data_IF_445683381832
#
_entry.id   IF_445683381832
#
_cell.length_a   1.000
_cell.length_b   1.000
_cell.length_c   1.000
_cell.angle_alpha   90.00
_cell.angle_beta   90.00
_cell.angle_gamma   90.00
#
_symmetry.space_group_name_H-M   'P 1'
#
loop_
_entity.id
_entity.type
_entity.pdbx_description
1 polymer ?
#
# COMPACT_ATOMS: atom_id res chain seq x y z
N UNK A 1 -32.70 34.08 27.07
CA UNK A 1 -33.45 32.69 26.52
C UNK A 1 -32.64 32.28 25.96
N UNK A 2 -31.92 32.35 24.96
CA UNK A 2 -31.14 32.00 23.77
C UNK A 2 -29.86 30.74 24.40
N UNK A 3 -29.08 31.14 25.88
CA UNK A 3 -28.09 31.13 25.86
C UNK A 3 -28.76 29.15 27.40
N UNK A 4 -30.17 29.37 27.84
CA UNK A 4 -30.96 28.14 28.08
C UNK A 4 -31.25 26.89 26.98
N UNK A 5 -31.72 27.54 25.87
CA UNK A 5 -31.50 26.63 24.40
C UNK A 5 -30.34 26.10 24.21
N UNK A 6 -29.37 26.80 23.85
CA UNK A 6 -27.97 26.45 23.66
C UNK A 6 -27.15 25.35 24.52
N UNK A 7 -27.69 25.57 25.80
CA UNK A 7 -27.11 24.61 27.10
C UNK A 7 -27.69 23.11 27.17
N UNK A 8 -28.82 23.22 26.56
CA UNK A 8 -29.95 22.56 26.58
C UNK A 8 -29.97 21.21 25.29
N UNK A 9 -29.53 21.83 23.78
CA UNK A 9 -29.25 21.36 22.93
C UNK A 9 -27.42 20.78 23.20
N UNK A 10 -26.69 21.35 23.76
CA UNK A 10 -25.66 20.83 23.81
C UNK A 10 -25.18 19.30 25.00
N UNK A 11 -26.18 19.53 25.96
CA UNK A 11 -26.43 18.33 26.96
C UNK A 11 -27.00 17.14 25.90
N UNK A 12 -28.40 17.38 25.31
CA UNK A 12 -28.82 16.51 24.74
C UNK A 12 -27.78 16.09 23.72
N UNK A 13 -26.72 16.60 22.60
CA UNK A 13 -25.98 16.44 21.78
C UNK A 13 -24.71 15.30 22.76
N UNK A 14 -24.64 15.89 23.76
CA UNK A 14 -23.43 15.07 24.60
C UNK A 14 -23.70 13.87 25.28
N UNK A 15 -25.26 13.46 25.52
CA UNK A 15 -25.78 12.38 25.73
C UNK A 15 -25.97 11.24 25.19
N UNK A 16 -26.79 11.94 23.77
CA UNK A 16 -26.64 10.83 22.67
C UNK A 16 -25.17 10.30 21.94
N UNK A 17 -24.20 11.35 21.78
CA UNK A 17 -22.52 10.88 21.89
C UNK A 17 -22.21 10.33 22.75
N UNK A 18 -22.58 10.20 24.05
CA UNK A 18 -22.22 9.16 25.46
C UNK A 18 -23.12 8.01 24.74
N UNK A 19 -24.14 7.92 24.58
CA UNK A 19 -25.08 6.86 24.39
C UNK A 19 -24.56 5.85 23.47
N UNK A 20 -24.11 6.37 22.29
CA UNK A 20 -23.97 5.77 21.41
C UNK A 20 -22.55 5.34 21.39
N UNK A 21 -21.39 5.96 21.94
CA UNK A 21 -20.37 5.49 22.32
C UNK A 21 -19.92 4.43 23.44
N UNK A 22 -21.05 4.00 24.60
CA UNK A 22 -20.63 3.59 25.50
C UNK A 22 -21.44 2.50 25.23
N UNK A 23 -23.03 2.54 24.52
CA UNK A 23 -23.86 1.29 24.55
C UNK A 23 -24.25 0.74 23.00
N UNK A 24 -24.43 1.43 22.11
CA UNK A 24 -24.39 1.14 20.40
C UNK A 24 -23.03 1.03 19.90
N UNK A 25 -21.84 1.86 20.31
CA UNK A 25 -20.32 1.23 19.98
C UNK A 25 -19.63 1.34 21.28
N UNK A 26 -19.88 0.33 22.30
CA UNK A 26 -18.68 -0.01 23.32
C UNK A 26 -16.92 0.18 22.91
N UNK A 27 -15.66 0.40 23.58
CA UNK A 27 -14.72 0.07 23.31
C UNK A 27 -14.63 -1.70 23.27
N UNK A 28 -14.21 -2.25 22.53
CA UNK A 28 -13.75 -3.36 22.09
C UNK A 28 -12.89 -4.58 22.81
N UNK A 29 -13.18 -5.65 23.31
CA UNK A 29 -12.13 -5.92 24.25
C UNK A 29 -11.56 -7.49 23.40
N UNK A 30 -10.64 -6.71 22.40
CA UNK A 30 -10.27 -8.16 21.34
C UNK A 30 -9.26 -9.02 22.55
N UNK A 31 -8.98 -10.16 22.18
CA UNK A 31 -8.14 -11.08 22.91
C UNK A 31 -6.92 -10.65 22.61
N UNK A 32 -5.86 -10.53 23.39
CA UNK A 32 -4.35 -10.20 23.27
C UNK A 32 -4.02 -11.05 22.25
N UNK A 33 -3.67 -10.57 21.38
CA UNK A 33 -3.07 -11.53 19.97
C UNK A 33 -1.10 -11.51 20.70
N UNK A 34 -0.74 -12.52 20.47
CA UNK A 34 0.84 -12.90 20.74
C UNK A 34 1.73 -12.80 19.40
N UNK A 35 2.91 -11.97 19.46
CA UNK A 35 4.13 -12.59 18.33
C UNK A 35 4.22 -14.04 17.54
N UNK A 36 3.80 -14.93 17.85
CA UNK A 36 3.32 -16.64 17.92
C UNK A 36 2.44 -16.52 17.24
N UNK A 37 1.07 -16.20 17.15
CA UNK A 37 0.01 -16.15 16.53
C UNK A 37 0.42 -15.64 15.38
N UNK A 38 0.58 -14.28 15.54
CA UNK A 38 1.00 -13.84 14.57
C UNK A 38 1.87 -14.21 12.78
N UNK A 39 2.72 -14.61 14.09
CA UNK A 39 3.93 -15.65 13.15
C UNK A 39 3.45 -16.69 12.34
N UNK A 40 2.60 -17.21 12.93
CA UNK A 40 2.22 -18.66 12.76
C UNK A 40 0.84 -18.34 11.61
N UNK A 41 0.25 -17.14 11.88
CA UNK A 41 -0.83 -16.71 10.74
C UNK A 41 -0.43 -16.05 9.21
N UNK A 42 1.39 -15.67 9.36
CA UNK A 42 2.08 -14.98 8.31
C UNK A 42 2.53 -16.18 7.77
N UNK A 43 2.66 -17.58 8.91
CA UNK A 43 3.31 -18.86 7.63
C UNK A 43 2.07 -19.07 7.54
N UNK A 44 0.90 -19.48 7.76
CA UNK A 44 -0.25 -19.78 6.84
C UNK A 44 -0.40 -19.28 5.45
N UNK A 45 -0.40 -18.03 5.69
CA UNK A 45 -0.79 -17.11 4.21
C UNK A 45 0.55 -17.66 3.11
N UNK A 46 2.04 -17.76 3.98
CA UNK A 46 3.20 -18.23 2.84
C UNK A 46 2.74 -19.51 2.43
N UNK A 47 2.49 -20.71 2.91
CA UNK A 47 2.02 -21.65 2.94
C UNK A 47 0.68 -21.92 1.67
N UNK A 48 -0.62 -20.83 2.13
CA UNK A 48 -1.19 -20.47 0.88
C UNK A 48 -0.59 -20.17 -0.51
N UNK A 49 0.29 -19.04 -0.33
CA UNK A 49 0.63 -19.00 -1.92
C UNK A 49 1.41 -19.97 -2.23
N UNK A 50 2.51 -20.81 -1.56
CA UNK A 50 3.20 -21.45 -1.82
C UNK A 50 2.29 -22.86 -2.68
N UNK A 51 1.02 -23.13 -2.25
CA UNK A 51 0.35 -24.41 -2.56
C UNK A 51 -0.30 -23.88 -3.54
N UNK A 52 -0.82 -22.80 -3.51
CA UNK A 52 -1.79 -22.30 -4.86
C UNK A 52 -1.26 -21.14 -5.75
N UNK A 53 0.48 -21.92 -6.31
CA UNK A 53 1.70 -21.52 -7.55
C UNK A 53 1.45 -22.06 -8.51
N UNK A 54 1.30 -21.46 -9.72
CA UNK A 54 1.33 -22.65 -11.03
C UNK A 54 2.66 -22.50 -11.08
N UNK A 55 3.11 -23.93 -12.41
CA UNK A 55 4.56 -23.94 -12.33
C UNK A 55 5.09 -23.13 -13.27
N UNK A 56 3.97 -22.09 -14.11
CA UNK A 56 4.30 -20.67 -15.02
C UNK A 56 4.86 -19.58 -13.88
N UNK A 57 4.66 -19.78 -12.84
CA UNK A 57 5.30 -18.58 -11.39
C UNK A 57 3.68 -17.49 -10.88
N UNK A 58 2.61 -17.73 -11.55
CA UNK A 58 1.37 -17.42 -11.46
C UNK A 58 1.07 -18.00 -9.88
N UNK A 59 -0.12 -17.18 -9.51
CA UNK A 59 -1.03 -17.82 -8.33
C UNK A 59 -2.29 -18.10 -8.80
N UNK A 60 -3.00 -19.04 -7.78
CA UNK A 60 -4.47 -18.56 -8.14
C UNK A 60 -4.72 -17.30 -7.65
N UNK A 61 -5.41 -16.39 -8.49
CA UNK A 61 -5.88 -14.95 -7.95
C UNK A 61 -6.80 -14.99 -7.31
N UNK A 62 -7.90 -15.48 -7.09
CA UNK A 62 -9.18 -15.21 -6.03
C UNK A 62 -9.55 -16.61 -5.63
N UNK A 63 -9.88 -16.55 -4.77
CA UNK A 63 -10.50 -18.02 -4.30
C UNK A 63 -11.85 -17.86 -3.44
N UNK A 64 -13.23 -18.00 -3.49
CA UNK A 64 -14.43 -17.74 -2.77
C UNK A 64 -14.66 -18.53 -2.02
N UNK A 65 -14.31 -18.70 -0.75
CA UNK A 65 -14.57 -19.64 0.39
C UNK A 65 -16.00 -19.74 0.70
N UNK A 66 -17.34 -19.09 0.38
CA UNK A 66 -18.92 -19.05 0.25
C UNK A 66 -19.38 -20.10 -0.55
N UNK A 67 -18.79 -20.25 -1.99
CA UNK A 67 -19.50 -21.15 -2.87
C UNK A 67 -18.31 -21.94 -3.75
N UNK A 68 -17.27 -22.05 -3.12
CA UNK A 68 -16.09 -22.98 -3.24
C UNK A 68 -15.51 -22.83 -4.86
N UNK A 69 -15.69 -21.16 -5.58
CA UNK A 69 -15.30 -20.90 -6.47
C UNK A 69 -14.08 -20.21 -6.88
N UNK A 70 -12.96 -20.43 -8.07
CA UNK A 70 -12.10 -19.86 -8.41
C UNK A 70 -12.32 -19.00 -9.52
N UNK A 71 -12.10 -17.27 -9.48
CA UNK A 71 -11.79 -16.49 -10.50
C UNK A 71 -10.91 -17.17 -11.41
N UNK A 72 -11.03 -16.99 -12.99
CA UNK A 72 -10.33 -17.01 -14.32
C UNK A 72 -9.61 -16.08 -14.51
N UNK A 73 -9.87 -14.50 -13.78
CA UNK A 73 -9.07 -13.33 -14.16
C UNK A 73 -7.68 -13.24 -13.61
N UNK A 74 -6.92 -12.54 -14.02
CA UNK A 74 -5.21 -12.56 -13.00
C UNK A 74 -5.17 -11.01 -13.21
N UNK A 75 -4.74 -10.36 -12.03
CA UNK A 75 -4.18 -9.01 -12.16
C UNK A 75 -3.06 -8.90 -11.90
N UNK A 76 -1.80 -8.16 -12.78
CA UNK A 76 -0.41 -8.22 -12.91
C UNK A 76 0.05 -7.20 -11.57
N UNK A 77 -0.85 -5.97 -10.97
CA UNK A 77 -0.40 -5.35 -9.59
C UNK A 77 -0.27 -6.14 -8.97
N UNK A 78 -1.39 -6.77 -8.30
CA UNK A 78 -1.33 -7.82 -7.43
C UNK A 78 -0.56 -9.14 -7.79
N UNK A 79 -0.38 -9.63 -8.46
CA UNK A 79 0.68 -10.41 -8.83
C UNK A 79 2.09 -9.78 -8.22
N UNK A 80 2.67 -8.83 -8.74
CA UNK A 80 3.92 -7.88 -8.52
C UNK A 80 3.37 -7.72 -6.31
N UNK A 81 2.14 -7.29 -6.23
CA UNK A 81 1.79 -7.31 -4.40
C UNK A 81 2.39 -8.50 -4.07
N UNK A 82 1.95 -9.70 -4.52
CA UNK A 82 2.28 -10.74 -3.98
C UNK A 82 3.33 -11.27 -3.78
N UNK A 83 4.23 -11.17 -4.65
CA UNK A 83 5.87 -11.10 -5.04
C UNK A 83 6.50 -10.37 -3.90
N UNK A 84 6.44 -8.98 -3.95
CA UNK A 84 6.49 -8.31 -3.40
C UNK A 84 6.73 -8.76 -0.97
N UNK A 85 4.95 -8.93 -0.84
CA UNK A 85 4.81 -9.21 0.53
C UNK A 85 5.54 -11.12 0.99
N UNK A 86 5.68 -11.75 -0.64
CA UNK A 86 6.42 -13.08 0.10
C UNK A 86 7.94 -12.44 -0.05
N UNK A 87 8.30 -11.51 -0.21
CA UNK A 87 10.05 -11.43 -0.09
C UNK A 87 10.11 -10.46 1.14
N UNK A 88 9.06 -9.67 1.57
CA UNK A 88 8.88 -9.15 3.20
C UNK A 88 8.93 -10.19 4.01
N UNK A 89 8.08 -11.47 3.81
CA UNK A 89 8.05 -12.70 4.19
C UNK A 89 9.38 -13.55 4.39
N UNK A 90 10.06 -13.42 3.37
CA UNK A 90 11.15 -13.99 3.05
C UNK A 90 12.21 -13.52 4.31
N UNK A 91 12.49 -11.93 4.17
CA UNK A 91 13.31 -11.09 4.90
C UNK A 91 12.98 -11.61 6.33
N UNK A 92 11.57 -11.53 6.83
CA UNK A 92 11.58 -12.12 8.23
C UNK A 92 11.62 -13.67 8.61
N UNK A 93 11.91 -14.28 8.03
CA UNK A 93 12.62 -16.21 7.79
C UNK A 93 11.90 -16.59 7.71
N UNK A 94 10.49 -16.54 7.23
CA UNK A 94 9.38 -17.42 7.02
C UNK A 94 9.25 -18.71 5.77
N UNK A 95 9.93 -19.64 6.16
CA UNK A 95 10.22 -20.70 4.56
C UNK A 95 9.21 -21.15 3.62
N UNK A 96 9.83 -20.85 2.64
CA UNK A 96 8.93 -21.54 1.21
C UNK A 96 8.80 -19.98 0.72
N UNK A 97 9.14 -18.49 1.80
CA UNK A 97 8.78 -17.55 1.14
C UNK A 97 9.42 -17.51 -0.20
N UNK A 98 10.80 -17.60 0.06
CA UNK A 98 11.72 -16.91 -1.23
C UNK A 98 11.66 -17.67 -2.37
N UNK A 99 11.41 -19.02 -2.35
CA UNK A 99 11.22 -19.57 -3.42
C UNK A 99 9.83 -19.30 -4.82
N UNK A 100 9.02 -19.08 -3.27
CA UNK A 100 8.11 -18.49 -4.23
C UNK A 100 7.62 -17.39 -4.67
N UNK A 101 8.63 -16.61 -4.03
CA UNK A 101 8.73 -14.63 -4.65
C UNK A 101 9.56 -14.88 -5.94
N UNK A 102 10.71 -15.57 -5.77
CA UNK A 102 11.58 -15.77 -6.33
C UNK A 102 10.93 -16.10 -7.98
N UNK A 103 9.83 -17.29 -8.15
CA UNK A 103 9.21 -17.80 -8.98
C UNK A 103 8.40 -17.11 -9.87
N UNK A 104 7.35 -15.94 -8.74
CA UNK A 104 6.98 -14.47 -9.27
C UNK A 104 7.36 -13.73 -9.87
N UNK A 105 8.38 -13.10 -9.20
CA UNK A 105 9.77 -12.04 -9.94
C UNK A 105 10.32 -13.01 -11.72
N UNK A 106 10.25 -14.44 -11.68
CA UNK A 106 10.99 -14.67 -12.96
C UNK A 106 9.48 -14.52 -14.27
N UNK A 107 8.20 -14.59 -13.64
CA UNK A 107 7.12 -14.52 -14.54
C UNK A 107 7.01 -13.19 -14.61
N UNK A 108 7.50 -11.82 -13.68
CA UNK A 108 6.77 -10.67 -14.01
C UNK A 108 8.99 -10.41 -14.92
N UNK A 109 9.59 -10.45 -14.60
CA UNK A 109 10.92 -9.91 -15.91
C UNK A 109 10.81 -10.71 -16.76
N UNK A 110 9.79 -12.05 -17.26
CA UNK A 110 9.55 -12.46 -18.88
C UNK A 110 8.49 -11.32 -19.86
N UNK A 111 7.88 -10.59 -18.72
CA UNK A 111 7.46 -9.64 -19.27
C UNK A 111 7.05 -8.49 -19.05
N UNK A 112 8.63 -8.25 -19.18
CA UNK A 112 8.81 -6.33 -19.11
C UNK A 112 9.09 -5.88 -20.76
N UNK A 113 7.81 -4.82 -20.65
CA UNK A 113 8.61 -3.35 -21.68
C UNK A 113 9.64 -2.68 -21.61
N UNK A 114 10.65 -3.12 -22.56
CA UNK A 114 11.91 -2.01 -22.69
C UNK A 114 11.80 -1.33 -23.54
N UNK A 115 12.33 -0.05 -22.91
CA UNK A 115 12.23 1.38 -23.95
C UNK A 115 13.31 2.27 -23.38
N UNK A 116 13.97 3.10 -24.34
CA UNK A 116 14.83 4.43 -23.78
C UNK A 116 15.35 4.10 -22.59
N UNK A 117 15.93 2.92 -22.19
CA UNK A 117 17.12 2.80 -21.23
C UNK A 117 16.46 2.48 -19.81
N UNK A 118 14.61 2.47 -19.75
CA UNK A 118 13.77 1.54 -18.81
C UNK A 118 13.03 0.68 -19.19
N UNK A 119 12.49 -0.26 -17.85
CA UNK A 119 11.97 -1.10 -18.11
C UNK A 119 10.40 -0.94 -17.42
N UNK A 120 9.74 -1.87 -17.71
CA UNK A 120 8.17 -1.88 -17.34
C UNK A 120 7.79 -3.18 -17.22
N UNK A 121 6.53 -3.66 -16.12
CA UNK A 121 5.88 -4.66 -16.28
C UNK A 121 4.91 -4.73 -17.20
N UNK A 122 4.34 -5.34 -18.03
CA UNK A 122 3.45 -5.44 -19.33
C UNK A 122 3.46 -6.72 -19.30
N UNK A 123 2.69 -7.49 -18.29
CA UNK A 123 1.75 -8.29 -17.76
C UNK A 123 -0.01 -8.15 -18.27
N UNK A 124 -0.40 -6.95 -18.04
CA UNK A 124 -1.82 -7.06 -18.25
C UNK A 124 -2.01 -6.89 -20.04
N UNK A 125 -0.90 -6.53 -21.16
CA UNK A 125 -0.82 -5.83 -22.20
C UNK A 125 -1.33 -3.96 -21.98
N UNK A 126 -1.44 -3.21 -23.02
CA UNK A 126 -1.58 -2.05 -22.49
C UNK A 126 -2.90 -1.63 -22.13
N UNK A 127 -3.29 0.00 -21.44
CA UNK A 127 -2.30 0.48 -21.32
C UNK A 127 -1.16 0.24 -19.80
N UNK A 128 0.21 0.00 -20.02
CA UNK A 128 0.94 -0.72 -18.84
C UNK A 128 0.41 0.03 -17.39
N UNK A 129 0.31 -0.48 -16.17
CA UNK A 129 0.22 -0.07 -15.28
C UNK A 129 1.62 0.09 -14.00
N UNK A 130 1.52 1.78 -13.66
CA UNK A 130 2.57 1.99 -12.93
C UNK A 130 2.82 0.97 -11.83
N UNK A 131 1.79 0.68 -10.76
CA UNK A 131 1.65 0.19 -9.82
C UNK A 131 2.27 -1.72 -9.74
N UNK A 132 2.12 -1.97 -11.20
CA UNK A 132 2.90 -3.45 -11.24
C UNK A 132 4.54 -3.03 -11.09
N UNK A 133 5.16 -2.61 -11.88
CA UNK A 133 6.77 -1.86 -11.79
C UNK A 133 7.18 -1.50 -10.55
N UNK A 134 6.23 -0.39 -9.49
CA UNK A 134 6.25 -0.07 -8.59
C UNK A 134 7.02 -1.30 -7.37
N UNK A 135 5.44 -1.76 -6.88
CA UNK A 135 5.62 -3.00 -6.16
C UNK A 135 7.02 -4.00 -6.63
N UNK A 136 6.87 -4.58 -8.03
CA UNK A 136 8.24 -5.21 -8.17
C UNK A 136 9.50 -4.71 -7.94
N UNK A 137 9.54 -3.13 -8.24
CA UNK A 137 10.80 -2.53 -7.36
C UNK A 137 10.83 -2.48 -5.82
N UNK A 138 10.23 -2.23 -5.12
CA UNK A 138 9.81 -2.68 -3.82
C UNK A 138 10.50 -3.90 -3.47
N UNK A 139 9.49 -4.44 -3.83
CA UNK A 139 10.04 -6.58 -3.61
C UNK A 139 11.55 -7.03 -3.88
N UNK A 140 12.01 -6.26 -5.18
CA UNK A 140 13.08 -6.87 -5.56
C UNK A 140 14.70 -5.78 -4.67
N UNK A 141 14.04 -5.09 -3.82
CA UNK A 141 15.04 -4.32 -3.06
C UNK A 141 14.83 -4.73 -1.73
N UNK A 142 13.67 -5.38 -1.15
CA UNK A 142 13.72 -6.42 0.06
C UNK A 142 14.35 -7.17 -0.18
N UNK A 143 14.06 -7.99 -1.47
CA UNK A 143 14.91 -9.42 -1.43
C UNK A 143 16.24 -8.99 -1.30
N UNK A 144 16.71 -8.03 -2.10
CA UNK A 144 18.56 -7.86 -1.95
C UNK A 144 18.85 -7.59 -0.77
N UNK A 145 18.40 -6.53 -0.07
CA UNK A 145 18.71 -6.52 1.62
C UNK A 145 19.07 -7.86 2.40
N UNK A 146 17.55 -7.97 1.87
CA UNK A 146 17.72 -9.89 2.93
C UNK A 146 18.62 -10.81 2.44
N UNK A 147 18.85 -11.39 1.15
CA UNK A 147 19.67 -11.96 0.42
C UNK A 147 21.30 -11.99 0.22
N UNK A 148 21.65 -10.43 0.30
CA UNK A 148 22.44 -9.70 -0.67
C UNK A 148 23.21 -10.15 -1.75
N UNK A 149 22.06 -10.73 -2.71
CA UNK A 149 22.33 -11.42 -3.63
C UNK A 149 21.66 -10.06 -5.01
N UNK A 150 22.71 -9.35 -6.05
CA UNK A 150 22.78 -8.17 -6.21
C UNK A 150 22.16 -8.33 -8.12
N UNK A 151 21.72 -10.05 -8.22
CA UNK A 151 21.78 -10.29 -9.58
C UNK A 151 20.17 -9.76 -10.15
N UNK A 152 19.78 -8.70 -9.55
CA UNK A 152 18.37 -7.69 -10.67
C UNK A 152 18.76 -6.54 -10.08
N UNK A 153 20.02 -5.71 -9.69
CA UNK A 153 20.31 -4.24 -9.73
C UNK A 153 20.31 -4.13 -10.95
N UNK A 154 20.68 -4.57 -12.36
CA UNK A 154 20.63 -3.77 -13.62
C UNK A 154 18.97 -3.43 -13.41
N UNK A 155 18.22 -4.07 -13.96
CA UNK A 155 16.89 -4.14 -13.75
C UNK A 155 15.72 -3.67 -12.86
N UNK A 156 16.52 -3.50 -11.81
CA UNK A 156 15.99 -2.59 -10.42
C UNK A 156 16.00 -1.04 -10.91
N UNK A 157 17.07 -0.64 -11.73
CA UNK A 157 17.43 0.36 -12.12
C UNK A 157 16.86 0.79 -13.17
N UNK A 158 16.91 0.34 -14.17
CA UNK A 158 15.63 0.02 -15.50
C UNK A 158 14.14 0.31 -14.75
N UNK A 159 13.58 -0.49 -13.91
CA UNK A 159 12.57 -0.43 -13.41
C UNK A 159 12.13 0.98 -12.73
N UNK A 160 13.15 1.32 -11.96
CA UNK A 160 13.16 2.76 -11.15
C UNK A 160 13.41 4.05 -12.36
N UNK A 161 13.79 3.64 -13.38
CA UNK A 161 13.86 5.06 -14.60
C UNK A 161 12.65 5.20 -15.34
N UNK A 162 11.75 4.09 -15.41
CA UNK A 162 10.05 4.09 -15.59
C UNK A 162 9.55 4.68 -14.80
N UNK A 163 9.62 4.70 -13.12
CA UNK A 163 8.62 5.24 -12.42
C UNK A 163 9.18 6.62 -11.91
N UNK A 164 10.13 7.40 -12.47
CA UNK A 164 10.77 8.57 -12.59
C UNK A 164 9.95 9.15 -14.15
N UNK A 165 10.37 8.17 -15.11
CA UNK A 165 9.29 8.57 -16.29
C UNK A 165 7.40 8.95 -16.26
N UNK A 166 7.58 8.02 -15.35
CA UNK A 166 5.81 8.44 -15.09
C UNK A 166 5.53 9.26 -13.94
N UNK A 167 6.61 10.02 -12.88
CA UNK A 167 6.23 10.97 -12.44
C UNK A 167 6.48 12.23 -12.97
N UNK A 168 5.30 13.09 -12.71
CA UNK A 168 4.93 14.51 -12.76
C UNK A 168 6.14 15.43 -12.58
N UNK A 169 6.71 16.55 -12.82
CA UNK A 169 7.38 17.98 -11.72
C UNK A 169 6.25 18.26 -10.77
N UNK A 170 4.97 18.21 -10.54
CA UNK A 170 4.20 18.29 -9.92
C UNK A 170 4.52 17.06 -8.45
N UNK A 171 4.71 15.94 -9.06
CA UNK A 171 5.11 15.10 -7.98
C UNK A 171 3.62 13.91 -8.17
N UNK A 172 2.96 14.06 -9.17
CA UNK A 172 2.02 13.48 -9.20
C UNK A 172 2.11 11.98 -10.39
N UNK A 173 1.87 10.80 -10.04
CA UNK A 173 2.12 9.49 -10.91
C UNK A 173 1.39 9.00 -11.53
N UNK A 174 1.59 9.13 -13.27
CA UNK A 174 0.87 8.65 -13.89
C UNK A 174 0.20 6.87 -13.55
N UNK A 175 -0.97 6.58 -13.89
CA UNK A 175 -1.31 5.49 -13.52
C UNK A 175 -1.20 4.40 -14.23
N UNK A 176 -1.00 5.03 -15.55
CA UNK A 176 -0.78 3.86 -16.79
C UNK A 176 -0.02 4.74 -17.73
N UNK A 177 0.66 3.81 -18.69
CA UNK A 177 1.81 4.04 -19.86
C UNK A 177 1.00 3.84 -21.29
N UNK A 178 1.13 4.43 -22.06
CA UNK A 178 0.65 3.98 -23.61
C UNK A 178 1.68 3.71 -24.16
N UNK A 179 1.59 2.44 -24.07
CA UNK A 179 2.78 1.60 -25.25
C UNK A 179 3.00 1.58 -26.57
N UNK A 180 1.57 2.06 -26.84
CA UNK A 180 1.26 2.26 -28.64
C UNK A 180 2.35 3.53 -28.78
N UNK A 181 1.25 4.48 -27.97
CA UNK A 181 1.83 6.17 -28.76
C UNK A 181 3.15 6.36 -28.03
N UNK A 182 3.67 5.43 -26.80
CA UNK A 182 5.04 5.70 -26.11
C UNK A 182 5.26 6.93 -25.02
N UNK A 183 4.00 7.32 -24.53
CA UNK A 183 3.62 7.74 -23.63
C UNK A 183 3.01 8.28 -22.15
N UNK A 184 3.15 8.44 -21.30
CA UNK A 184 2.37 8.18 -19.92
C UNK A 184 1.23 8.67 -20.51
N UNK A 185 -0.60 8.24 -19.57
CA UNK A 185 -1.66 8.73 -19.91
C UNK A 185 -2.12 9.51 -19.27
N UNK A 186 -2.01 10.67 -19.63
CA UNK A 186 -2.16 12.19 -19.51
C UNK A 186 -3.70 12.06 -18.74
N UNK A 187 -4.38 12.64 -17.10
CA UNK A 187 -5.12 12.73 -16.14
C UNK A 187 -5.26 11.39 -16.15
N UNK A 188 -4.52 10.16 -16.18
CA UNK A 188 -4.98 9.32 -15.11
C UNK A 188 -3.71 9.14 -14.44
N UNK A 189 -4.80 8.82 -13.13
CA UNK A 189 -4.45 8.50 -11.89
C UNK A 189 -4.78 7.53 -10.86
N UNK A 190 -3.98 7.22 -10.13
CA UNK A 190 -4.31 5.57 -9.55
C UNK A 190 -4.22 6.15 -7.94
N UNK A 191 -5.58 5.94 -7.35
CA UNK A 191 -5.72 6.38 -5.72
C UNK A 191 -4.72 5.79 -4.70
N UNK A 192 -3.93 4.79 -5.56
CA UNK A 192 -2.76 3.64 -4.69
C UNK A 192 -0.97 3.71 -5.71
N UNK A 193 -1.46 4.20 -6.94
CA UNK A 193 -0.30 3.60 -7.27
C UNK A 193 1.11 5.23 -7.28
N UNK A 194 0.85 6.14 -6.77
CA UNK A 194 1.32 7.45 -6.31
C UNK A 194 2.30 7.18 -5.02
N UNK A 195 1.19 6.38 -4.25
CA UNK A 195 1.61 6.01 -3.22
C UNK A 195 2.86 4.57 -3.12
N UNK A 196 2.62 3.75 -4.38
CA UNK A 196 3.21 2.47 -4.55
C UNK A 196 4.84 2.88 -5.07
N UNK A 197 4.45 4.46 -5.93
CA UNK A 197 5.84 4.57 -6.58
C UNK A 197 6.80 5.19 -5.57
N UNK A 198 5.83 6.09 -4.80
CA UNK A 198 6.96 6.96 -3.82
C UNK A 198 7.62 5.87 -2.92
N UNK A 199 6.81 5.04 -2.02
CA UNK A 199 7.26 3.80 -1.57
C UNK A 199 8.83 3.35 -2.24
N UNK A 200 8.17 2.89 -3.66
CA UNK A 200 9.77 1.94 -4.37
C UNK A 200 11.15 2.53 -4.57
N UNK A 201 10.68 4.22 -4.71
CA UNK A 201 11.57 4.94 -5.02
C UNK A 201 12.42 5.22 -3.63
N UNK A 202 11.74 5.88 -2.66
CA UNK A 202 12.60 5.61 -1.26
C UNK A 202 13.35 4.48 -0.77
N UNK A 203 12.93 3.49 -1.34
CA UNK A 203 13.89 2.46 -0.89
C UNK A 203 14.86 2.20 -1.98
N UNK A 204 14.72 2.54 -3.07
CA UNK A 204 15.85 2.86 -4.27
C UNK A 204 17.05 3.59 -3.97
N UNK A 205 16.51 4.50 -3.50
CA UNK A 205 17.46 5.63 -2.82
C UNK A 205 18.33 5.46 -1.47
N UNK A 206 17.83 4.38 -0.46
CA UNK A 206 18.47 4.38 0.63
C UNK A 206 19.80 2.92 -0.25
N UNK A 207 19.64 2.17 -0.86
CA UNK A 207 20.45 1.22 -1.31
C UNK A 207 20.94 1.47 -2.69
N UNK A 208 20.71 2.84 -3.59
CA UNK A 208 21.55 3.37 -4.92
C UNK A 208 21.18 4.53 -4.63
N UNK A 209 21.88 5.66 -3.30
CA UNK A 209 21.82 7.22 -3.00
C UNK A 209 22.17 7.73 -3.80
N UNK A 210 23.26 7.63 -4.72
CA UNK A 210 23.74 8.60 -6.07
C UNK A 210 22.76 8.66 -7.55
N UNK A 211 22.20 7.77 -7.34
CA UNK A 211 21.15 7.88 -8.86
C UNK A 211 20.63 8.77 -8.75
N UNK A 212 19.82 9.43 -7.67
CA UNK A 212 19.11 10.42 -7.77
C UNK A 212 17.15 10.21 -7.46
N UNK A 213 17.36 9.20 -6.98
CA UNK A 213 15.82 8.36 -6.66
C UNK A 213 15.44 9.10 -5.42
N UNK A 214 15.86 9.98 -4.39
CA UNK A 214 15.55 10.56 -3.42
C UNK A 214 14.42 11.98 -3.97
N UNK A 215 15.36 12.65 -4.94
CA UNK A 215 14.46 13.68 -5.42
C UNK A 215 12.92 13.63 -6.13
N UNK A 216 12.98 12.09 -6.68
CA UNK A 216 11.81 11.89 -7.04
C UNK A 216 10.73 11.49 -5.91
N UNK A 217 11.00 10.94 -5.19
CA UNK A 217 10.65 10.47 -3.49
C UNK A 217 10.30 11.73 -3.16
N UNK A 218 10.99 12.19 -2.76
CA UNK A 218 10.28 13.58 -2.01
C UNK A 218 9.35 14.39 -3.07
N UNK A 219 9.78 14.08 -3.71
CA UNK A 219 8.76 15.28 -4.42
C UNK A 219 7.12 14.44 -4.53
N UNK A 220 7.44 13.65 -4.80
CA UNK A 220 5.68 12.70 -4.15
C UNK A 220 5.31 12.37 -3.11
N UNK A 221 6.51 13.03 -2.40
CA UNK A 221 5.98 13.04 -0.65
C UNK A 221 5.38 14.20 -0.58
N UNK A 222 5.36 15.32 -0.92
CA UNK A 222 5.11 16.88 -1.20
C UNK A 222 4.01 16.92 -1.83
N UNK A 223 3.99 16.21 -2.99
CA UNK A 223 2.65 15.95 -3.69
C UNK A 223 1.67 15.01 -2.57
N UNK A 224 1.54 14.54 -2.46
CA UNK A 224 0.59 13.66 -1.46
C UNK A 224 0.42 14.38 -0.41
N UNK A 225 1.22 14.55 0.31
CA UNK A 225 1.02 16.05 1.91
C UNK A 225 0.16 17.50 1.34
N UNK A 226 0.45 17.89 0.60
CA UNK A 226 0.24 18.87 -0.14
C UNK A 226 -1.29 19.10 -0.92
N UNK A 227 -1.88 18.30 -2.04
CA UNK A 227 -2.05 18.36 -3.20
C UNK A 227 -2.92 17.08 -3.50
N UNK A 228 -2.44 16.18 -3.70
CA UNK A 228 -3.13 15.02 -4.19
C UNK A 228 -4.31 15.00 -3.86
N UNK A 229 -5.33 15.07 -3.03
CA UNK A 229 -6.61 14.94 -2.48
C UNK A 229 -7.65 16.13 -3.72
N UNK A 230 -6.89 17.41 -3.78
CA UNK A 230 -7.52 18.58 -4.00
C UNK A 230 -7.26 18.49 -5.65
N UNK A 231 -6.20 17.60 -6.08
CA UNK A 231 -6.07 18.11 -7.56
C UNK A 231 -6.70 16.86 -8.25
N UNK A 232 -6.42 15.80 -8.01
CA UNK A 232 -6.93 14.21 -8.22
C UNK A 232 -8.85 14.22 -8.00
N UNK A 233 -9.01 15.37 -7.41
CA UNK A 233 -10.91 15.00 -6.84
C UNK A 233 -11.41 14.17 -5.62
N UNK A 234 -10.49 13.72 -4.76
CA UNK A 234 -11.11 12.90 -4.32
C UNK A 234 -11.65 13.13 -2.86
N UNK A 235 -12.92 12.79 -2.85
CA UNK A 235 -13.61 13.71 -1.28
C UNK A 235 -14.12 12.61 -1.26
N UNK A 236 -14.18 11.73 0.37
CA UNK A 236 -13.05 12.12 1.40
C UNK A 236 -11.73 12.36 1.06
N UNK A 237 -10.70 12.29 1.65
CA UNK A 237 -9.64 12.12 1.58
C UNK A 237 -9.23 11.03 1.21
N UNK A 238 -8.23 10.47 0.45
CA UNK A 238 -7.47 9.20 0.14
C UNK A 238 -6.84 8.37 1.64
N UNK A 239 -7.14 7.66 2.01
CA UNK A 239 -6.92 6.49 3.13
C UNK A 239 -5.17 6.01 2.46
N UNK A 240 -4.37 6.23 2.49
CA UNK A 240 -3.06 6.31 2.06
C UNK A 240 -2.81 5.22 2.62
N UNK A 241 -1.97 3.82 3.01
CA UNK A 241 -1.19 3.01 3.54
C UNK A 241 0.19 3.01 2.85
N UNK A 242 0.19 2.99 1.75
CA UNK A 242 1.55 2.99 0.81
C UNK A 242 2.81 4.38 1.07
N UNK A 243 1.46 5.70 1.08
CA UNK A 243 2.43 6.62 1.71
C UNK A 243 3.05 6.47 2.99
N UNK A 244 2.75 5.75 3.91
CA UNK A 244 2.87 5.29 5.17
C UNK A 244 4.22 5.06 5.13
N UNK A 245 4.59 3.79 4.49
CA UNK A 245 5.90 3.00 4.10
C UNK A 245 6.71 4.17 3.27
N UNK A 246 5.92 4.84 2.42
CA UNK A 246 6.98 5.95 2.01
C UNK A 246 8.06 7.08 2.53
N UNK A 247 6.80 7.21 3.62
CA UNK A 247 7.44 8.20 4.26
C UNK A 247 8.39 7.74 5.48
N UNK A 248 8.34 6.23 5.63
CA UNK A 248 9.00 5.08 7.11
C UNK A 248 9.84 5.26 6.26
N UNK A 249 10.82 5.31 4.75
CA UNK A 249 12.10 5.33 4.06
C UNK A 249 12.66 6.65 4.27
N UNK A 250 11.56 7.84 3.94
CA UNK A 250 12.18 9.13 3.48
C UNK A 250 12.52 9.89 4.54
N UNK A 251 12.22 9.40 6.02
CA UNK A 251 13.07 9.98 7.45
C UNK A 251 14.08 9.50 7.60
N UNK A 252 14.74 8.21 7.00
CA UNK A 252 16.03 7.93 7.08
C UNK A 252 17.02 8.69 5.70
N UNK A 253 16.92 9.17 5.19
CA UNK A 253 17.50 10.13 4.15
C UNK A 253 18.65 11.08 5.14
N UNK A 254 19.94 10.78 4.85
CA UNK A 254 21.13 11.45 5.75
C UNK A 254 21.08 13.03 5.31
N UNK A 255 20.34 13.49 4.11
CA UNK A 255 20.35 15.16 3.79
C UNK A 255 18.78 15.34 4.02
N UNK A 256 17.46 14.85 4.24
CA UNK A 256 16.59 15.37 4.89
C UNK A 256 17.11 16.06 6.27
N UNK A 257 17.93 15.67 6.75
CA UNK A 257 18.29 16.51 8.60
C UNK A 257 17.65 16.20 9.77
N UNK A 258 17.37 17.32 10.97
CA UNK A 258 16.71 16.76 11.74
C UNK A 258 15.53 17.96 11.97
N UNK A 259 14.52 17.72 12.41
CA UNK A 259 13.37 16.92 11.80
C UNK A 259 13.49 16.29 10.09
N UNK A 260 13.22 15.48 10.06
CA UNK A 260 13.38 14.75 8.37
C UNK A 260 12.19 14.50 7.99
N UNK A 261 11.15 15.36 8.47
CA UNK A 261 10.01 15.54 7.93
C UNK A 261 9.64 17.15 7.73
N UNK A 262 8.71 17.33 6.69
CA UNK A 262 8.50 18.53 6.77
C UNK A 262 7.05 18.80 7.58
N UNK A 263 6.74 20.31 8.00
CA UNK A 263 4.78 20.40 8.56
C UNK A 263 3.98 19.59 8.03
N UNK A 264 4.11 20.36 6.59
CA UNK A 264 3.06 19.58 5.52
C UNK A 264 3.14 17.68 5.68
N UNK A 265 4.17 16.97 5.47
CA UNK A 265 4.84 15.82 5.73
C UNK A 265 3.91 15.39 7.21
N UNK A 266 4.10 16.11 8.07
CA UNK A 266 3.44 15.72 9.50
C UNK A 266 2.22 15.84 9.84
N UNK A 267 1.88 17.10 9.41
CA UNK A 267 0.00 17.11 9.47
C UNK A 267 -0.91 16.59 8.40
N UNK A 268 -0.28 15.64 7.29
CA UNK A 268 -0.54 14.56 6.03
C UNK A 268 -0.64 13.33 7.20
N UNK A 269 0.69 13.23 7.91
CA UNK A 269 0.89 12.13 8.43
C UNK A 269 -0.13 11.67 9.62
N UNK A 270 -0.52 13.04 10.33
CA UNK A 270 -1.55 13.01 11.59
C UNK A 270 -3.14 12.55 10.60
N UNK A 271 -3.35 13.55 9.54
CA UNK A 271 -4.47 12.83 9.03
C UNK A 271 -4.71 11.73 8.73
N UNK A 272 -4.16 10.97 8.04
CA UNK A 272 -3.99 9.68 7.56
C UNK A 272 -3.93 9.04 8.93
N UNK A 273 -3.14 9.25 10.03
CA UNK A 273 -3.87 8.35 11.04
C UNK A 273 -5.06 8.17 11.92
N UNK A 274 -5.54 9.65 11.71
CA UNK A 274 -6.86 9.83 12.03
C UNK A 274 -7.63 9.16 11.24
N UNK A 275 -7.76 9.10 9.81
CA UNK A 275 -8.57 8.72 9.18
C UNK A 275 -8.66 6.84 8.99
N UNK A 276 -7.08 6.04 9.19
CA UNK A 276 -7.11 4.90 9.37
C UNK A 276 -7.69 4.08 10.57
N UNK A 277 -7.74 5.43 11.63
CA UNK A 277 -7.88 4.85 13.55
C UNK A 277 -9.48 5.05 13.26
N UNK A 278 -10.69 5.85 12.35
CA UNK A 278 -12.16 5.25 12.00
C UNK A 278 -12.21 4.86 11.45
N UNK A 279 -11.44 4.23 10.17
CA UNK A 279 -11.81 2.86 9.76
C UNK A 279 -11.65 1.29 10.63
N UNK A 280 -10.22 1.60 11.35
CA UNK A 280 -10.42 0.12 12.03
C UNK A 280 -11.28 0.22 13.24
N UNK A 281 -11.63 1.27 14.31
CA UNK A 281 -13.12 1.40 14.40
C UNK A 281 -14.37 1.02 14.02
N UNK A 282 -14.55 1.33 12.71
CA UNK A 282 -15.83 0.95 12.17
C UNK A 282 -15.42 -0.54 11.18
N UNK A 283 -14.38 -1.34 11.29
CA UNK A 283 -14.15 -2.54 10.88
C UNK A 283 -14.46 -3.77 12.00
N UNK A 284 -13.81 -2.87 13.29
CA UNK A 284 -13.67 -3.86 14.60
C UNK A 284 -14.87 -4.01 14.53
N UNK A 285 -15.68 -2.99 14.98
CA UNK A 285 -16.97 -2.95 16.14
C UNK A 285 -18.56 -3.31 15.14
N UNK A 286 -17.82 -3.70 13.90
CA UNK A 286 -18.97 -4.59 12.68
C UNK A 286 -19.62 -6.19 13.37
N UNK A 287 -18.57 -6.26 14.00
CA UNK A 287 -18.90 -7.78 14.60
C UNK A 287 -19.66 -7.82 16.01
N UNK A 288 -19.90 -6.68 16.43
CA UNK A 288 -20.75 -6.54 17.55
C UNK A 288 -22.40 -6.78 17.70
N UNK A 289 -23.06 -6.85 18.88
CA UNK A 289 -24.10 -7.28 18.97
C UNK A 289 -25.37 -6.25 17.93
N UNK A 290 -24.90 -5.05 17.76
CA UNK A 290 -25.70 -3.66 16.59
C UNK A 290 -24.57 -3.75 15.69
N UNK A 291 -23.48 -4.63 14.87
CA UNK A 291 -22.70 -3.85 14.23
C UNK A 291 -23.34 -3.96 12.85
N UNK A 292 -23.97 -5.00 12.09
CA UNK A 292 -24.74 -5.09 10.87
C UNK A 292 -25.49 -3.59 11.09
N UNK A 293 -26.31 -3.19 12.16
CA UNK A 293 -27.66 -2.47 12.02
C UNK A 293 -26.89 -0.86 12.22
N UNK A 294 -25.99 -0.68 12.37
CA UNK A 294 -24.61 0.59 12.55
C UNK A 294 -24.15 0.42 11.18
N UNK A 295 -23.29 -0.50 11.10
CA UNK A 295 -22.17 -0.20 10.19
C UNK A 295 -21.93 -1.11 8.54
N UNK A 296 -23.83 -1.58 8.66
CA UNK A 296 -24.17 -1.87 7.17
C UNK A 296 -23.48 -3.63 7.00
N UNK A 297 -24.28 -4.10 6.09
CA UNK A 297 -23.77 -5.16 5.57
C UNK A 297 -22.55 -5.97 4.77
N UNK A 298 -21.77 -4.80 4.69
CA UNK A 298 -20.08 -4.99 3.79
C UNK A 298 -19.64 -5.97 3.08
N UNK A 299 -18.86 -6.55 3.31
CA UNK A 299 -17.84 -7.29 4.32
C UNK A 299 -16.28 -6.53 3.63
N UNK A 300 -15.34 -5.84 4.11
CA UNK A 300 -13.64 -6.10 3.81
C UNK A 300 -13.96 -7.36 3.47
N UNK A 301 -13.25 -7.51 2.13
CA UNK A 301 -12.29 -8.83 2.05
C UNK A 301 -10.72 -8.80 2.81
N UNK A 302 -10.63 -10.11 2.98
CA UNK A 302 -9.40 -10.60 3.73
C UNK A 302 -8.04 -9.45 3.54
N UNK A 303 -7.65 -8.98 2.55
CA UNK A 303 -6.88 -7.99 2.18
C UNK A 303 -7.03 -6.45 2.53
N UNK A 304 -8.44 -5.99 2.95
CA UNK A 304 -8.78 -4.70 3.11
C UNK A 304 -8.84 -4.81 4.55
N UNK A 305 -8.66 -5.95 5.78
CA UNK A 305 -7.94 -5.51 6.98
C UNK A 305 -6.76 -5.76 6.90
N UNK A 306 -5.47 -6.03 6.16
CA UNK A 306 -4.30 -6.40 5.68
C UNK A 306 -3.76 -4.31 6.15
N UNK A 307 -4.63 -4.06 4.62
CA UNK A 307 -4.33 -2.46 4.18
C UNK A 307 -4.49 -1.65 5.75
N UNK A 308 -5.82 -1.85 6.78
CA UNK A 308 -6.27 -1.21 7.49
C UNK A 308 -5.20 -1.36 8.56
N UNK A 309 -4.57 -2.46 8.99
CA UNK A 309 -3.52 -2.69 9.86
C UNK A 309 -1.84 -2.49 9.74
N UNK A 310 -1.87 -2.60 8.42
CA UNK A 310 -0.47 -1.64 7.44
C UNK A 310 -0.40 -0.25 8.08
N UNK A 311 -1.58 0.14 7.87
CA UNK A 311 -1.38 1.57 8.07
C UNK A 311 -1.48 1.86 9.29
N UNK A 312 -1.97 1.40 10.22
CA UNK A 312 -1.67 1.95 11.49
C UNK A 312 -0.20 1.51 12.36
N UNK A 313 0.14 0.60 11.66
CA UNK A 313 1.48 0.21 11.92
C UNK A 313 2.60 0.90 11.26
N UNK A 314 2.44 1.95 9.85
CA UNK A 314 3.21 2.42 9.18
C UNK A 314 3.25 4.18 9.78
N UNK A 315 2.38 4.63 10.08
CA UNK A 315 1.11 6.14 10.67
C UNK A 315 1.40 6.23 12.10
N UNK A 316 2.49 5.33 12.70
CA UNK A 316 2.17 5.48 14.52
C UNK A 316 3.88 5.27 15.31
N UNK A 317 4.59 5.33 13.80
CA UNK A 317 5.89 4.87 14.47
C UNK A 317 7.22 6.16 15.31
#
# INVERSE_FOLDING_TARGET
MIARRLLRAGLSLALIAAFAFTLAAPPESCPSVTSGELRRSAQASVDWFVRNQKPDGTWLYQYNADDDSTSSEYNPVRHSGVTMGLYQAAAAGLPGALGSADRGTAWALDRLYERDGWAAVNAGGPPISTGSTALLVAGLVIRREATADPRYDDVIARLGRFLEAQTQPSGAVHASYDSANGRPVAGDYSKYYTGEAYWALARLHLDFPDEGWGKTADRIGAYLAISRDEVEDHWPPVPDHWAAYGMAETVKFPERGRPPLTQDEVDYARGQAELFGVQARWVSQRFGPWGELVRGTYTPRGGGYGVISEALTGWWL
#
